data_IF_402101470355
#
_entry.id   IF_402101470355
#
_cell.length_a   1.000
_cell.length_b   1.000
_cell.length_c   1.000
_cell.angle_alpha   90.00
_cell.angle_beta   90.00
_cell.angle_gamma   90.00
#
_symmetry.space_group_name_H-M   'P 1'
#
loop_
_entity.id
_entity.type
_entity.pdbx_description
1 polymer ?
#
# COMPACT_ATOMS: atom_id res chain seq x y z
N UNK A 1 -3.98 30.40 -24.50
CA UNK A 1 -4.28 28.99 -25.17
C UNK A 1 -4.98 28.06 -24.23
N UNK A 2 -6.01 28.07 -24.66
CA UNK A 2 -7.46 27.22 -23.71
C UNK A 2 -6.95 25.59 -23.92
N UNK A 3 -6.70 25.58 -22.85
CA UNK A 3 -6.38 23.72 -22.37
C UNK A 3 -7.60 23.06 -22.25
N UNK A 4 -8.66 23.26 -22.36
CA UNK A 4 -9.50 22.31 -21.46
C UNK A 4 -11.43 22.13 -22.35
N UNK A 5 -10.69 22.52 -23.68
CA UNK A 5 -12.36 22.71 -24.44
C UNK A 5 -13.00 21.06 -24.50
N UNK A 6 -11.86 19.96 -24.35
CA UNK A 6 -12.34 18.38 -24.84
C UNK A 6 -12.49 18.25 -23.67
N UNK A 7 -12.48 18.25 -22.14
CA UNK A 7 -12.70 17.66 -21.17
C UNK A 7 -14.46 18.06 -20.92
N UNK A 8 -15.37 17.14 -21.23
CA UNK A 8 -17.08 16.99 -21.16
C UNK A 8 -16.69 17.10 -19.43
N UNK A 9 -17.69 17.21 -19.00
CA UNK A 9 -18.03 16.83 -17.49
C UNK A 9 -18.34 15.49 -17.37
N UNK A 10 -17.39 14.72 -16.61
CA UNK A 10 -17.79 13.55 -16.38
C UNK A 10 -19.25 13.23 -16.09
N UNK A 11 -19.76 12.48 -16.54
CA UNK A 11 -21.16 11.87 -16.06
C UNK A 11 -20.75 11.36 -14.72
N UNK A 12 -21.40 12.07 -13.88
CA UNK A 12 -21.23 11.70 -12.35
C UNK A 12 -21.84 10.12 -11.79
N UNK A 13 -20.92 9.58 -11.50
CA UNK A 13 -20.97 8.21 -11.40
C UNK A 13 -19.39 7.67 -11.21
N UNK A 14 -19.13 6.70 -10.04
CA UNK A 14 -18.25 6.35 -9.76
C UNK A 14 -17.70 5.18 -11.25
N UNK A 15 -17.02 5.15 -11.74
CA UNK A 15 -16.33 4.22 -13.03
C UNK A 15 -16.79 2.89 -12.63
N UNK A 16 -17.29 1.79 -13.20
CA UNK A 16 -17.57 0.61 -13.66
C UNK A 16 -16.52 0.05 -13.02
N UNK A 17 -15.12 0.04 -13.37
CA UNK A 17 -14.02 -0.68 -13.12
C UNK A 17 -13.52 -0.15 -11.53
N UNK A 18 -13.47 0.96 -10.82
CA UNK A 18 -13.35 1.39 -9.62
C UNK A 18 -14.41 0.78 -8.79
N UNK A 19 -15.71 0.48 -9.12
CA UNK A 19 -16.59 -0.53 -8.57
C UNK A 19 -16.00 -2.12 -8.31
N UNK A 20 -15.72 -2.17 -9.13
CA UNK A 20 -14.67 -3.69 -9.73
C UNK A 20 -13.71 -4.10 -8.81
N UNK A 21 -12.65 -2.81 -8.62
CA UNK A 21 -11.60 -2.63 -7.96
C UNK A 21 -12.39 -2.50 -6.60
N UNK A 22 -13.07 -2.15 -6.06
CA UNK A 22 -13.52 -1.77 -4.30
C UNK A 22 -13.75 -3.26 -4.25
N UNK A 23 -14.92 -3.90 -5.10
CA UNK A 23 -15.35 -5.32 -4.31
C UNK A 23 -14.38 -6.43 -4.25
N UNK A 24 -13.36 -5.96 -5.23
CA UNK A 24 -12.64 -7.32 -5.22
C UNK A 24 -11.80 -7.37 -3.84
N UNK A 25 -11.55 -5.92 -3.28
CA UNK A 25 -10.27 -4.95 -2.39
C UNK A 25 -11.17 -5.58 -0.95
N UNK A 26 -12.76 -5.30 -1.12
CA UNK A 26 -13.52 -5.36 0.03
C UNK A 26 -13.93 -7.14 0.26
N UNK A 27 -14.01 -7.76 -0.34
CA UNK A 27 -13.24 -9.71 -0.35
C UNK A 27 -12.12 -9.77 -0.09
N UNK A 28 -11.12 -9.06 -0.52
CA UNK A 28 -9.82 -9.38 0.49
C UNK A 28 -9.95 -8.80 2.01
N UNK A 29 -10.45 -7.75 2.20
CA UNK A 29 -10.56 -7.24 3.65
C UNK A 29 -11.14 -8.13 4.25
N UNK A 30 -12.56 -8.37 4.20
CA UNK A 30 -13.45 -9.13 4.77
C UNK A 30 -13.15 -10.54 5.22
N UNK A 31 -11.88 -11.04 4.03
CA UNK A 31 -11.37 -12.70 4.27
C UNK A 31 -12.24 -13.53 3.30
N UNK A 32 -12.82 -13.24 2.66
CA UNK A 32 -13.67 -13.71 1.39
C UNK A 32 -12.67 -14.52 0.41
N UNK A 33 -11.64 -13.31 0.01
CA UNK A 33 -10.71 -14.18 -0.26
C UNK A 33 -9.20 -13.57 0.08
N UNK A 34 -8.44 -14.42 0.54
CA UNK A 34 -7.07 -14.62 1.38
C UNK A 34 -6.31 -14.89 0.58
N UNK A 35 -4.66 -14.38 0.84
CA UNK A 35 -3.59 -14.04 0.32
C UNK A 35 -3.20 -15.53 0.01
N UNK A 36 -2.87 -15.77 -1.39
CA UNK A 36 -2.98 -16.91 -2.19
C UNK A 36 -3.50 -17.39 -3.03
N UNK A 37 -5.07 -16.99 -2.99
CA UNK A 37 -6.28 -17.72 -3.44
C UNK A 37 -6.62 -16.94 -5.03
N UNK A 38 -7.02 -17.35 -5.68
CA UNK A 38 -7.04 -17.69 -6.99
C UNK A 38 -8.47 -16.57 -7.26
N UNK A 39 -8.26 -15.72 -7.97
CA UNK A 39 -9.51 -14.80 -8.39
C UNK A 39 -10.68 -15.69 -8.96
N UNK A 40 -12.03 -15.48 -9.24
CA UNK A 40 -12.44 -16.28 -10.42
C UNK A 40 -11.91 -15.41 -11.59
N UNK A 41 -12.69 -16.05 -12.94
CA UNK A 41 -12.04 -15.61 -14.18
C UNK A 41 -12.38 -14.48 -14.43
N UNK A 42 -11.99 -13.60 -15.53
CA UNK A 42 -12.29 -12.38 -16.18
C UNK A 42 -13.92 -12.55 -16.32
N UNK A 43 -14.61 -13.85 -17.24
CA UNK A 43 -16.14 -14.04 -17.54
C UNK A 43 -16.75 -14.67 -16.29
N UNK A 44 -16.03 -14.89 -15.46
CA UNK A 44 -17.41 -15.16 -14.20
C UNK A 44 -17.42 -14.03 -13.61
N UNK A 45 -16.56 -13.02 -13.19
CA UNK A 45 -16.88 -12.22 -12.49
C UNK A 45 -17.40 -10.74 -13.74
N UNK A 46 -17.14 -10.94 -14.98
CA UNK A 46 -18.12 -10.23 -15.47
C UNK A 46 -19.73 -10.53 -15.82
N UNK A 47 -20.04 -12.12 -15.99
CA UNK A 47 -21.52 -12.42 -15.54
C UNK A 47 -21.89 -12.47 -14.20
N UNK A 48 -20.66 -12.46 -13.08
CA UNK A 48 -21.35 -12.46 -11.35
C UNK A 48 -21.65 -10.59 -11.20
N UNK A 49 -21.20 -9.69 -12.04
CA UNK A 49 -21.45 -8.22 -11.82
C UNK A 49 -21.83 -7.54 -12.70
N UNK A 50 -22.47 -8.52 -13.67
CA UNK A 50 -23.20 -7.58 -14.49
C UNK A 50 -22.31 -6.57 -15.54
N UNK A 51 -21.21 -6.80 -15.83
CA UNK A 51 -20.29 -6.06 -16.55
C UNK A 51 -19.79 -6.35 -17.55
N UNK A 52 -19.36 -5.55 -18.42
CA UNK A 52 -18.23 -5.65 -19.55
C UNK A 52 -16.71 -6.51 -19.33
N UNK A 53 -16.25 -7.63 -19.54
CA UNK A 53 -14.56 -8.65 -19.78
C UNK A 53 -13.54 -7.28 -19.96
N UNK A 54 -14.25 -5.71 -20.78
CA UNK A 54 -12.94 -5.18 -20.78
C UNK A 54 -13.17 -4.08 -19.16
N UNK A 55 -14.13 -3.68 -18.69
CA UNK A 55 -13.81 -3.53 -17.45
C UNK A 55 -13.25 -4.32 -16.23
N UNK A 56 -13.45 -5.31 -16.72
CA UNK A 56 -13.01 -6.58 -15.79
C UNK A 56 -11.76 -6.22 -15.87
N UNK A 57 -10.98 -6.39 -17.17
CA UNK A 57 -9.79 -6.52 -16.66
C UNK A 57 -8.69 -5.42 -17.07
N UNK A 58 -9.90 -4.17 -17.12
CA UNK A 58 -8.60 -3.25 -16.53
C UNK A 58 -8.59 -2.99 -14.87
N UNK A 59 -9.90 -2.89 -14.47
CA UNK A 59 -9.87 -3.19 -12.70
C UNK A 59 -8.61 -4.73 -12.16
N UNK A 60 -8.53 -5.51 -13.07
CA UNK A 60 -7.67 -6.31 -12.57
C UNK A 60 -6.04 -6.12 -12.65
N UNK A 61 -5.96 -5.24 -13.80
CA UNK A 61 -4.64 -4.34 -14.56
C UNK A 61 -4.06 -3.29 -13.20
N UNK A 62 -5.34 -2.30 -12.89
CA UNK A 62 -5.18 -1.76 -11.61
C UNK A 62 -4.79 -2.73 -10.77
N UNK A 63 -5.29 -3.42 -10.27
CA UNK A 63 -5.16 -4.17 -8.96
C UNK A 63 -3.92 -4.93 -9.15
N UNK A 64 -3.33 -5.41 -10.14
CA UNK A 64 -2.12 -6.09 -10.69
C UNK A 64 -1.04 -4.54 -10.47
N UNK A 65 -1.01 -3.67 -10.93
CA UNK A 65 -0.63 -2.40 -11.06
C UNK A 65 -0.14 -1.85 -9.56
N UNK A 66 -0.95 -1.96 -8.68
CA UNK A 66 -1.19 -1.93 -7.12
C UNK A 66 -0.12 -2.98 -6.24
N UNK A 67 0.26 -4.14 -7.03
CA UNK A 67 0.56 -5.43 -6.58
C UNK A 67 -0.16 -6.19 -5.60
N UNK A 68 -1.75 -5.68 -5.42
CA UNK A 68 -2.61 -6.71 -4.65
C UNK A 68 -2.93 -7.89 -5.67
N UNK A 69 -2.55 -8.04 -6.52
CA UNK A 69 -3.02 -9.32 -7.25
C UNK A 69 -1.61 -9.57 -8.25
N UNK A 70 -1.51 -11.14 -8.74
CA UNK A 70 -0.88 -10.97 -9.54
C UNK A 70 -1.16 -12.03 -10.54
N UNK A 71 -0.72 -12.15 -11.95
CA UNK A 71 -1.18 -13.08 -13.20
C UNK A 71 -0.54 -14.08 -13.64
N UNK A 72 -0.78 -15.25 -13.42
CA UNK A 72 0.41 -16.57 -13.55
C UNK A 72 -0.52 -17.13 -15.30
N UNK A 73 0.53 -16.67 -15.97
CA UNK A 73 0.08 -16.94 -17.30
C UNK A 73 -0.15 -18.44 -17.40
N UNK A 74 -1.26 -18.26 -18.21
CA UNK A 74 -2.21 -19.48 -17.98
C UNK A 74 -2.59 -20.89 -16.74
N UNK A 75 -2.44 -19.62 -15.61
CA UNK A 75 -2.82 -20.35 -14.54
C UNK A 75 -4.23 -19.80 -13.94
N UNK A 76 -3.75 -18.06 -14.22
CA UNK A 76 -5.27 -17.39 -13.66
C UNK A 76 -4.63 -16.05 -12.80
N UNK A 77 -5.47 -15.16 -12.11
CA UNK A 77 -5.16 -14.41 -11.36
C UNK A 77 -5.22 -14.32 -9.62
N UNK A 78 -4.36 -14.06 -8.94
CA UNK A 78 -4.19 -14.91 -7.70
C UNK A 78 -3.79 -13.62 -6.98
N UNK A 79 -4.73 -13.23 -5.51
CA UNK A 79 -4.29 -12.37 -4.19
C UNK A 79 -2.91 -12.80 -4.06
N UNK A 80 -1.94 -11.55 -4.26
CA UNK A 80 -0.69 -11.37 -3.48
C UNK A 80 -0.23 -12.22 -1.99
N UNK A 81 0.90 -13.06 -2.23
CA UNK A 81 0.86 -13.41 -0.76
C UNK A 81 1.85 -12.76 0.23
N UNK A 82 2.72 -11.84 -0.39
CA UNK A 82 3.63 -11.37 0.30
C UNK A 82 3.84 -9.65 -0.25
N UNK A 83 4.18 -8.63 0.32
CA UNK A 83 4.36 -7.46 0.36
C UNK A 83 5.02 -6.65 -0.86
N UNK A 84 4.02 -6.27 -2.12
CA UNK A 84 4.89 -5.67 -3.00
C UNK A 84 5.28 -4.20 -2.81
N UNK A 85 6.16 -3.68 -3.16
CA UNK A 85 6.84 -2.17 -2.79
C UNK A 85 5.84 -1.57 -3.75
N UNK A 86 5.30 -2.05 -4.73
CA UNK A 86 4.29 -1.22 -5.66
C UNK A 86 2.86 -1.20 -4.46
N UNK A 87 2.56 -1.77 -3.04
CA UNK A 87 1.37 -1.54 -2.52
C UNK A 87 1.61 0.57 -2.04
N UNK A 88 3.20 0.71 -1.92
CA UNK A 88 2.88 1.93 -0.99
C UNK A 88 3.10 3.05 -2.17
N UNK A 89 3.43 2.70 -3.15
CA UNK A 89 3.94 4.10 -4.59
C UNK A 89 2.60 5.25 -4.37
N UNK A 90 1.51 4.72 -4.37
CA UNK A 90 -0.23 5.42 -4.42
C UNK A 90 -0.03 6.34 -3.08
N UNK A 91 0.24 5.84 -1.93
CA UNK A 91 0.21 6.82 -0.74
C UNK A 91 1.77 8.15 -1.00
N UNK A 92 2.96 7.48 -1.45
CA UNK A 92 3.91 8.35 -1.52
C UNK A 92 3.78 8.66 -2.40
N UNK A 93 3.14 8.87 -3.49
CA UNK A 93 2.55 10.05 -4.66
C UNK A 93 1.71 10.94 -4.48
N UNK A 94 0.72 10.49 -3.35
CA UNK A 94 0.22 11.50 -2.50
C UNK A 94 1.06 12.67 -1.82
N UNK A 95 1.85 11.70 -0.85
CA UNK A 95 2.93 12.26 0.13
C UNK A 95 3.88 13.56 -0.78
N UNK A 96 4.37 13.25 -1.96
CA UNK A 96 5.35 14.21 -2.81
C UNK A 96 4.31 15.15 -3.64
N UNK A 97 2.59 14.57 -4.09
CA UNK A 97 2.31 15.98 -4.94
C UNK A 97 1.57 17.32 -3.34
N UNK A 98 1.55 16.90 -2.19
CA UNK A 98 1.79 17.57 -1.46
C UNK A 98 2.40 18.94 -1.12
N UNK A 99 2.36 20.11 -1.80
CA UNK A 99 3.53 21.09 -2.05
C UNK A 99 3.70 21.52 -0.38
N UNK A 100 2.83 21.27 0.55
CA UNK A 100 3.33 21.54 1.89
C UNK A 100 3.50 20.57 2.94
N UNK A 101 3.93 19.28 2.34
CA UNK A 101 3.66 18.20 2.98
C UNK A 101 5.21 18.01 4.17
N UNK A 102 5.78 18.62 3.93
CA UNK A 102 7.57 18.52 4.90
C UNK A 102 7.19 18.36 6.16
N UNK A 103 6.48 19.29 7.33
CA UNK A 103 6.00 19.71 8.24
C UNK A 103 5.39 17.80 8.74
N UNK A 104 4.15 17.90 8.22
CA UNK A 104 3.03 16.50 8.40
C UNK A 104 4.09 15.03 7.81
N UNK A 105 4.97 15.27 6.86
CA UNK A 105 5.64 14.09 6.70
C UNK A 105 6.48 13.50 8.03
N UNK A 106 7.42 14.76 8.72
CA UNK A 106 7.87 15.07 10.12
C UNK A 106 7.12 14.50 11.64
N UNK A 107 6.01 14.68 11.15
CA UNK A 107 4.78 14.54 12.17
C UNK A 107 4.82 12.98 11.92
N UNK A 108 4.61 12.78 10.79
CA UNK A 108 4.16 11.42 10.46
C UNK A 108 5.19 9.94 11.05
N UNK A 109 6.23 10.32 10.62
CA UNK A 109 7.30 10.19 10.60
C UNK A 109 8.00 9.85 12.37
N UNK A 110 7.42 11.16 13.39
CA UNK A 110 7.62 10.70 14.72
C UNK A 110 6.78 9.63 15.40
N UNK A 111 5.59 9.77 14.90
CA UNK A 111 4.56 9.13 15.13
C UNK A 111 4.70 7.49 15.14
N UNK A 112 5.41 7.28 14.09
CA UNK A 112 5.96 5.88 13.85
C UNK A 112 7.09 5.80 14.38
N UNK A 113 7.87 6.29 14.47
CA UNK A 113 9.00 6.24 15.46
C UNK A 113 8.80 5.95 16.60
N UNK A 114 8.02 6.63 17.56
CA UNK A 114 7.72 6.41 19.10
C UNK A 114 6.46 5.48 19.04
N UNK A 115 5.41 5.40 18.29
CA UNK A 115 4.97 3.56 17.83
C UNK A 115 5.84 2.56 17.86
N UNK A 116 6.83 2.41 17.20
CA UNK A 116 7.96 1.50 16.86
C UNK A 116 8.81 1.10 17.91
N UNK A 117 9.18 1.88 18.78
CA UNK A 117 10.08 1.77 20.14
C UNK A 117 8.68 1.63 21.30
N UNK A 118 7.88 1.96 21.54
CA UNK A 118 6.90 1.34 22.18
C UNK A 118 6.55 0.33 22.30
N UNK A 119 6.17 -0.19 21.41
CA UNK A 119 6.26 -1.56 20.83
C UNK A 119 7.60 -2.38 20.73
N UNK A 120 8.60 -2.06 20.75
CA UNK A 120 9.66 -3.01 21.02
C UNK A 120 10.09 -2.90 22.41
N UNK A 121 9.52 -1.82 23.30
CA UNK A 121 10.17 -1.91 24.79
C UNK A 121 8.66 -2.80 25.26
N UNK A 122 7.57 -2.73 24.82
CA UNK A 122 6.57 -3.37 25.73
C UNK A 122 7.07 -5.23 24.98
N UNK A 123 7.48 -5.24 23.83
CA UNK A 123 7.58 -6.80 23.87
C UNK A 123 8.71 -7.29 24.84
N UNK A 124 9.94 -6.68 24.52
CA UNK A 124 11.34 -7.03 25.79
C UNK A 124 10.32 -7.27 27.20
N UNK A 125 9.70 -6.10 27.46
CA UNK A 125 8.76 -6.58 28.82
C UNK A 125 8.06 -7.66 29.55
N UNK A 126 7.59 -8.27 27.74
CA UNK A 126 6.91 -9.50 27.65
C UNK A 126 8.01 -11.18 27.80
N UNK A 127 8.95 -10.65 27.88
CA UNK A 127 10.17 -11.88 28.42
C UNK A 127 9.59 -12.79 27.08
N UNK A 128 9.03 -12.51 25.62
CA UNK A 128 8.97 -14.00 24.70
C UNK A 128 9.58 -13.43 23.76
N UNK A 129 10.64 -12.83 24.05
CA UNK A 129 11.90 -12.73 22.19
C UNK A 129 12.99 -13.45 23.01
N UNK A 130 13.34 -14.30 21.93
CA UNK A 130 14.49 -15.44 21.70
C UNK A 130 15.95 -14.10 21.89
N UNK A 131 16.77 -14.32 21.92
CA UNK A 131 18.34 -13.64 22.09
C UNK A 131 18.50 -12.72 20.78
N UNK A 132 18.51 -13.72 19.72
CA UNK A 132 18.62 -13.05 18.59
C UNK A 132 17.61 -12.15 17.99
N UNK A 133 16.79 -11.86 18.61
CA UNK A 133 15.74 -10.96 18.36
C UNK A 133 16.10 -9.90 19.36
N UNK A 134 16.82 -9.78 20.51
CA UNK A 134 17.12 -8.75 21.42
C UNK A 134 18.44 -8.08 20.76
N UNK A 135 19.37 -8.73 19.86
CA UNK A 135 20.45 -8.76 18.94
C UNK A 135 19.84 -7.56 17.75
N UNK A 136 18.86 -7.89 16.83
CA UNK A 136 18.33 -7.12 15.66
C UNK A 136 17.80 -6.11 16.32
N UNK A 137 17.16 -6.08 17.69
CA UNK A 137 16.74 -4.66 18.07
C UNK A 137 17.88 -3.76 18.24
N UNK A 138 18.81 -4.14 19.09
CA UNK A 138 19.96 -3.40 19.45
C UNK A 138 20.30 -2.58 18.37
N UNK A 139 20.95 -3.81 17.42
CA UNK A 139 21.51 -3.20 16.24
C UNK A 139 20.45 -1.78 15.16
N UNK A 140 19.45 -2.30 15.43
CA UNK A 140 18.47 -1.30 15.06
C UNK A 140 18.24 -0.08 15.42
N UNK A 141 18.25 0.10 16.80
CA UNK A 141 18.72 1.16 17.68
C UNK A 141 19.82 2.17 17.35
N UNK A 142 20.59 1.52 17.47
CA UNK A 142 22.13 2.47 16.97
C UNK A 142 22.11 2.37 15.96
N UNK A 143 21.67 2.43 14.41
CA UNK A 143 21.45 2.68 13.37
C UNK A 143 20.71 3.80 13.31
N UNK A 144 19.43 4.05 13.81
CA UNK A 144 18.63 5.03 14.04
C UNK A 144 19.16 5.96 14.96
N UNK A 145 19.95 6.18 16.18
CA UNK A 145 20.65 6.97 16.74
C UNK A 145 21.88 7.18 15.89
N UNK A 146 22.48 6.45 14.93
CA UNK A 146 23.27 7.15 14.18
C UNK A 146 23.18 8.23 13.32
N UNK A 147 21.64 7.80 12.01
CA UNK A 147 21.09 8.43 11.63
C UNK A 147 20.67 10.05 11.65
N UNK A 148 20.16 9.83 13.37
CA UNK A 148 19.47 11.22 13.96
C UNK A 148 20.76 12.01 14.45
N UNK A 149 21.88 11.24 14.51
CA UNK A 149 23.11 12.41 15.06
C UNK A 149 23.79 12.79 13.58
N UNK A 150 23.29 12.15 12.65
CA UNK A 150 24.26 13.02 11.48
C UNK A 150 23.36 13.83 10.53
N UNK A 151 21.94 13.57 10.88
CA UNK A 151 20.83 14.77 10.14
C UNK A 151 20.93 15.93 11.37
N UNK A 152 21.87 16.05 12.27
CA UNK A 152 21.82 17.44 12.71
C UNK A 152 22.56 18.43 11.93
N UNK A 153 21.38 19.74 11.99
CA UNK A 153 23.14 20.36 11.23
C UNK A 153 23.91 21.17 11.52
N UNK A 154 24.82 21.17 11.41
CA UNK A 154 26.13 21.44 11.92
C UNK A 154 25.78 23.23 11.87
N UNK A 155 26.03 23.33 13.11
CA UNK A 155 25.82 24.96 12.85
C UNK A 155 27.24 25.57 12.66
N UNK A 156 27.37 26.21 11.83
CA UNK A 156 28.22 27.45 11.18
C UNK A 156 28.76 28.30 12.02
N UNK A 157 29.63 28.14 12.67
CA UNK A 157 30.24 29.11 13.00
C UNK A 157 30.86 30.41 12.41
#
# INVERSE_FOLDING_TARGET
MEKTSFLKEPVGGQSVVNKIVDNITNAIINGELNPGDKIPTEAELSESMGVGRNSVREAIKVLEAYGVVHIKRAEGTFVSQEYDSRMIYPVLYGIILQKDSTSQIVELRKVIDVGLLQLAVDKLKSKSLEQTQMEAIEKAMEELEYQAYMEKPQARS
#
